data_IF_629734648831
#
_entry.id   IF_629734648831
#
_cell.length_a   1.000
_cell.length_b   1.000
_cell.length_c   1.000
_cell.angle_alpha   90.00
_cell.angle_beta   90.00
_cell.angle_gamma   90.00
#
_symmetry.space_group_name_H-M   'P 1'
#
loop_
_entity.id
_entity.type
_entity.pdbx_description
1 polymer ?
#
# COMPACT_ATOMS: atom_id res chain seq x y z
N UNK A 1 -2.93 15.16 2.46
CA UNK A 1 -2.85 14.12 2.71
C UNK A 1 -3.95 13.21 3.20
N UNK A 2 -4.22 11.62 2.42
CA UNK A 2 -5.15 11.30 2.68
C UNK A 2 -5.12 10.06 2.94
N UNK A 3 -5.76 9.73 4.11
CA UNK A 3 -5.76 8.51 5.19
C UNK A 3 -7.24 7.40 5.15
N UNK A 4 -6.73 6.28 4.51
CA UNK A 4 -7.63 5.36 4.00
C UNK A 4 -7.19 4.05 4.75
N UNK A 5 -8.40 3.18 5.56
CA UNK A 5 -8.45 2.35 6.10
C UNK A 5 -8.82 1.26 4.72
N UNK A 6 -7.61 -0.20 4.66
CA UNK A 6 -7.95 -1.22 4.04
C UNK A 6 -7.93 -2.81 4.77
N UNK A 7 -8.92 -3.72 4.01
CA UNK A 7 -8.44 -4.63 4.50
C UNK A 7 -8.10 -5.87 3.66
N UNK A 8 -7.73 -7.03 3.96
CA UNK A 8 -7.14 -8.20 3.36
C UNK A 8 -8.14 -8.35 2.24
N UNK A 9 -7.71 -8.33 0.87
CA UNK A 9 -8.21 -8.26 -0.57
C UNK A 9 -8.85 -7.23 -1.12
N UNK A 10 -8.94 -6.00 -0.09
CA UNK A 10 -9.35 -4.74 -0.23
C UNK A 10 -8.31 -3.97 -1.32
N UNK A 11 -8.71 -3.33 -2.42
CA UNK A 11 -7.63 -2.20 -2.98
C UNK A 11 -8.15 -1.03 -2.56
N UNK A 12 -7.17 -0.17 -3.41
CA UNK A 12 -7.00 1.49 -3.40
C UNK A 12 -6.63 1.94 -5.05
N UNK A 13 -7.54 2.31 -5.60
CA UNK A 13 -7.27 3.36 -6.67
C UNK A 13 -6.73 4.35 -6.82
N UNK A 14 -5.78 4.64 -7.63
CA UNK A 14 -4.75 6.33 -7.89
C UNK A 14 -4.99 6.31 -9.23
N UNK A 15 -5.73 7.71 -9.21
CA UNK A 15 -6.14 7.70 -10.39
C UNK A 15 -6.79 6.43 -11.64
N UNK A 16 -6.58 6.30 -12.72
CA UNK A 16 -7.08 5.56 -13.83
C UNK A 16 -6.35 4.14 -14.22
N UNK A 17 -5.02 4.29 -13.86
CA UNK A 17 -4.12 3.14 -14.18
C UNK A 17 -3.02 2.35 -13.03
N UNK A 18 -3.25 2.48 -11.61
CA UNK A 18 -2.74 2.39 -10.53
C UNK A 18 -3.33 1.72 -9.25
N UNK A 19 -3.50 0.31 -9.21
CA UNK A 19 -3.96 -0.21 -7.76
C UNK A 19 -3.42 -0.94 -6.91
N UNK A 20 -3.91 -0.86 -5.65
CA UNK A 20 -2.51 -1.20 -4.66
C UNK A 20 -3.68 -2.22 -4.14
N UNK A 21 -3.24 -3.45 -3.74
CA UNK A 21 -4.15 -4.51 -3.05
C UNK A 21 -3.04 -4.58 -1.78
N UNK A 22 -4.16 -4.78 -0.89
CA UNK A 22 -3.63 -5.38 0.07
C UNK A 22 -3.66 -7.37 0.31
N UNK A 23 -2.82 -7.90 0.16
CA UNK A 23 -2.93 -9.68 -0.28
C UNK A 23 -3.14 -10.17 0.81
N UNK A 24 -2.44 -9.67 2.04
CA UNK A 24 -2.28 -10.40 3.37
C UNK A 24 -1.80 -9.41 4.38
N UNK A 25 -2.38 -9.85 5.74
CA UNK A 25 -2.23 -9.10 6.77
C UNK A 25 -1.43 -10.37 8.07
N UNK A 26 0.04 -10.25 8.65
CA UNK A 26 -0.16 -10.75 9.32
C UNK A 26 -0.21 -10.43 10.95
N UNK A 27 -0.17 -11.25 11.01
CA UNK A 27 -0.77 -10.58 13.05
C UNK A 27 0.33 -10.83 13.81
N UNK A 28 1.38 -12.08 13.52
CA UNK A 28 1.76 -12.57 14.33
C UNK A 28 3.34 -11.26 14.12
N UNK A 29 3.66 -11.03 12.92
CA UNK A 29 4.65 -10.19 12.79
C UNK A 29 4.36 -8.86 12.76
N UNK A 30 3.35 -8.44 12.20
CA UNK A 30 3.01 -6.91 11.58
C UNK A 30 3.23 -6.55 10.10
N UNK A 31 4.06 -7.55 9.45
CA UNK A 31 4.25 -7.94 8.34
C UNK A 31 2.91 -7.49 7.24
N UNK A 32 2.82 -6.48 6.22
CA UNK A 32 2.10 -6.17 5.61
C UNK A 32 2.47 -6.56 3.78
N UNK A 33 1.40 -7.95 3.38
CA UNK A 33 1.77 -7.98 1.40
C UNK A 33 0.81 -7.53 0.67
N UNK A 34 1.08 -6.67 -0.23
CA UNK A 34 0.90 -5.66 -0.57
C UNK A 34 0.84 -6.57 -2.58
N UNK A 35 0.06 -6.22 -3.55
CA UNK A 35 0.55 -6.09 -4.59
C UNK A 35 0.28 -4.40 -5.73
N UNK A 36 0.93 -4.13 -6.46
CA UNK A 36 1.07 -2.90 -7.38
C UNK A 36 1.14 -3.82 -8.66
N UNK A 37 -0.08 -2.96 -9.16
CA UNK A 37 -0.47 -2.98 -10.51
C UNK A 37 -0.49 -1.52 -11.22
N UNK A 38 0.62 -1.68 -11.95
CA UNK A 38 0.53 0.28 -12.40
C UNK A 38 1.18 -0.26 -14.55
N UNK A 39 1.02 0.50 -15.19
CA UNK A 39 1.54 0.49 -16.36
C UNK A 39 3.16 0.93 -16.11
N UNK A 40 3.68 0.19 -17.78
CA UNK A 40 5.64 0.47 -17.32
C UNK A 40 5.92 1.43 -17.30
N UNK A 41 5.54 2.69 -17.38
CA UNK A 41 5.86 3.95 -17.31
C UNK A 41 6.04 4.54 -15.43
N UNK A 42 5.41 3.77 -15.06
CA UNK A 42 5.58 3.96 -13.20
C UNK A 42 6.13 2.85 -12.67
N UNK A 43 7.90 3.25 -12.01
CA UNK A 43 8.31 2.50 -10.84
C UNK A 43 7.48 2.28 -9.48
N UNK A 44 7.53 1.15 -8.98
CA UNK A 44 7.31 1.03 -7.98
C UNK A 44 8.58 1.21 -7.24
N UNK A 45 8.69 1.61 -5.83
CA UNK A 45 9.88 1.55 -5.27
C UNK A 45 9.81 1.36 -4.12
N UNK A 46 10.38 0.81 -3.36
CA UNK A 46 9.96 0.53 -1.96
C UNK A 46 11.32 1.33 -1.09
N UNK A 47 10.66 2.53 -0.84
CA UNK A 47 11.94 3.23 0.42
C UNK A 47 11.41 2.84 2.05
N UNK A 48 12.07 2.48 2.39
CA UNK A 48 12.48 2.39 4.06
C UNK A 48 12.22 3.93 4.67
N UNK A 49 11.16 4.17 4.62
CA UNK A 49 10.71 5.54 5.96
C UNK A 49 10.61 4.63 6.86
N UNK A 50 11.56 5.52 7.79
CA UNK A 50 11.08 5.32 8.92
C UNK A 50 9.82 5.99 9.45
N UNK A 51 9.50 5.11 11.00
CA UNK A 51 7.71 4.97 11.46
C UNK A 51 7.78 6.32 11.82
N UNK A 52 7.53 7.45 11.18
CA UNK A 52 7.21 8.75 11.38
C UNK A 52 5.91 8.51 11.41
N UNK A 53 5.09 8.31 11.72
CA UNK A 53 3.59 8.45 12.42
C UNK A 53 3.53 9.99 12.44
N UNK A 54 3.29 10.88 11.29
CA UNK A 54 3.26 12.00 11.46
C UNK A 54 1.68 12.43 11.99
N UNK A 55 1.40 12.27 13.57
CA UNK A 55 0.29 12.04 14.72
C UNK A 55 0.20 13.99 14.12
N UNK A 56 -0.97 14.33 13.67
CA UNK A 56 -2.10 15.49 14.00
C UNK A 56 -3.23 14.98 14.62
#
# INVERSE_FOLDING_TARGET
>A
MLVLTRREGENIMIGDGIQIQVLSVSEETGDLRIQIEAPDVVEAQSRNVGNEVTDR
#
